data_IF_560420226414
#
_entry.id   IF_560420226414
#
_cell.length_a   1.000
_cell.length_b   1.000
_cell.length_c   1.000
_cell.angle_alpha   90.00
_cell.angle_beta   90.00
_cell.angle_gamma   90.00
#
_symmetry.space_group_name_H-M   'P 1'
#
loop_
_entity.id
_entity.type
_entity.pdbx_description
1 polymer ?
#
# COMPACT_ATOMS: atom_id res chain seq x y z
N UNK A 1 -7.89 -18.88 8.37
CA UNK A 1 -6.98 -18.06 8.88
C UNK A 1 -6.65 -17.82 10.64
N UNK A 2 -5.71 -17.97 11.29
CA UNK A 2 -5.81 -17.92 12.60
C UNK A 2 -4.81 -16.24 12.23
N UNK A 3 -5.20 -15.04 13.08
CA UNK A 3 -4.76 -13.86 13.23
C UNK A 3 -4.01 -14.44 14.02
N UNK A 4 -2.24 -13.90 13.47
CA UNK A 4 -0.84 -14.01 14.09
C UNK A 4 -1.00 -12.83 14.72
N UNK A 5 -1.22 -11.82 15.95
CA UNK A 5 -0.29 -11.20 16.08
C UNK A 5 0.89 -10.62 16.06
N UNK A 6 1.35 -10.35 15.08
CA UNK A 6 3.02 -10.08 15.38
C UNK A 6 3.33 -8.56 15.88
N UNK A 7 3.86 -8.65 16.93
CA UNK A 7 4.71 -6.99 17.33
C UNK A 7 5.29 -6.41 16.79
N UNK A 8 5.06 -5.42 15.83
CA UNK A 8 6.30 -4.54 15.48
C UNK A 8 6.02 -3.38 15.64
N UNK A 9 7.58 -2.80 16.88
CA UNK A 9 7.61 -1.91 17.07
C UNK A 9 7.67 -0.28 15.82
N UNK A 10 6.88 0.15 15.94
CA UNK A 10 6.21 0.93 15.10
C UNK A 10 6.46 2.70 15.01
N UNK A 11 7.79 3.32 14.65
CA UNK A 11 7.61 4.95 14.91
C UNK A 11 6.80 5.45 14.77
N UNK A 12 6.27 6.19 16.18
CA UNK A 12 5.21 6.75 16.59
C UNK A 12 4.76 8.25 15.75
N UNK A 13 5.59 9.11 15.53
CA UNK A 13 6.06 10.44 14.63
C UNK A 13 5.63 9.74 13.11
N UNK A 14 6.11 8.63 13.03
CA UNK A 14 5.48 8.53 11.64
C UNK A 14 3.87 8.12 11.77
N UNK A 15 3.46 7.44 12.49
CA UNK A 15 2.22 7.17 12.54
C UNK A 15 1.11 8.17 12.40
N UNK A 16 1.48 8.98 13.56
CA UNK A 16 1.08 10.24 13.39
C UNK A 16 0.99 11.33 12.60
N UNK A 17 1.94 11.02 12.10
CA UNK A 17 1.87 12.23 10.58
C UNK A 17 0.88 11.29 9.56
N UNK A 18 0.99 10.35 9.61
CA UNK A 18 0.01 9.44 9.10
C UNK A 18 -1.53 9.54 8.83
N UNK A 19 -1.50 9.21 10.13
CA UNK A 19 -2.88 9.38 10.63
C UNK A 19 -3.59 10.81 10.67
N UNK A 20 -2.81 12.07 10.55
CA UNK A 20 -3.22 13.24 10.30
C UNK A 20 -3.39 13.75 8.68
N UNK A 21 -2.59 13.10 8.01
CA UNK A 21 -2.56 13.14 6.58
C UNK A 21 -3.80 12.59 6.07
N UNK A 22 -4.26 11.56 6.53
CA UNK A 22 -5.49 10.59 6.09
C UNK A 22 -6.89 10.92 6.93
N UNK A 23 -6.25 11.82 8.27
CA UNK A 23 -7.72 12.31 8.98
C UNK A 23 -8.53 11.05 9.96
N UNK A 24 -7.15 9.77 9.75
CA UNK A 24 -7.96 8.76 10.39
C UNK A 24 -7.61 8.66 11.97
N UNK A 25 -9.19 8.02 12.49
CA UNK A 25 -9.79 8.33 13.95
C UNK A 25 -8.55 7.53 15.01
N UNK A 26 -8.42 6.53 14.01
CA UNK A 26 -7.14 5.47 14.98
C UNK A 26 -6.14 5.10 14.33
N UNK A 27 -4.93 4.87 15.21
CA UNK A 27 -3.59 4.43 14.02
C UNK A 27 -4.22 2.93 13.29
N UNK A 28 -4.82 2.34 13.92
CA UNK A 28 -5.02 1.45 13.22
C UNK A 28 -5.70 1.43 11.74
N UNK A 29 -6.50 2.49 11.80
CA UNK A 29 -7.78 2.64 10.81
C UNK A 29 -6.37 3.00 9.32
N UNK A 30 -5.11 4.10 10.19
CA UNK A 30 -4.30 4.87 9.13
C UNK A 30 -3.27 3.86 9.13
N UNK A 31 -2.99 2.58 9.34
CA UNK A 31 -2.22 1.19 9.04
C UNK A 31 -2.65 0.82 8.08
N UNK A 32 -3.96 0.30 8.76
CA UNK A 32 -4.52 -0.59 7.19
C UNK A 32 -4.83 0.08 6.15
N UNK A 33 -5.36 1.11 6.07
CA UNK A 33 -5.29 2.16 5.00
C UNK A 33 -3.70 2.21 4.19
N UNK A 34 -2.81 2.39 4.71
CA UNK A 34 -1.71 2.28 4.30
C UNK A 34 -1.20 1.00 3.92
N UNK A 35 -1.64 0.16 4.68
CA UNK A 35 -1.12 -1.42 4.34
C UNK A 35 -1.97 -1.75 2.75
N UNK A 36 -3.06 -1.15 2.61
CA UNK A 36 -4.23 -1.67 1.45
C UNK A 36 -3.03 -0.51 0.16
N UNK A 37 -3.25 0.32 0.94
CA UNK A 37 -2.43 1.43 -0.72
C UNK A 37 -1.17 0.70 -1.30
N UNK A 38 -0.64 0.19 -0.48
CA UNK A 38 1.05 -0.18 -0.55
C UNK A 38 0.67 -1.72 -1.29
N UNK A 39 -0.25 -2.39 -0.67
CA UNK A 39 -1.01 -3.73 -1.94
C UNK A 39 -1.42 -3.19 -3.23
N UNK A 40 -1.83 -2.30 -3.37
CA UNK A 40 -2.57 -2.00 -4.89
C UNK A 40 -1.61 -1.35 -5.31
N UNK A 41 -0.02 -0.79 -4.96
CA UNK A 41 1.10 -0.38 -5.71
C UNK A 41 1.31 -1.79 -6.41
N UNK A 42 1.68 -2.21 -5.38
CA UNK A 42 2.55 -3.38 -5.72
C UNK A 42 1.37 -4.28 -6.97
N UNK A 43 0.41 -4.86 -6.75
CA UNK A 43 -0.66 -5.01 -7.87
C UNK A 43 -0.47 -3.91 -9.02
N UNK A 44 -0.85 -2.94 -9.19
CA UNK A 44 -0.26 -1.90 -10.43
C UNK A 44 1.36 -2.27 -10.83
N UNK A 45 2.14 -2.10 -9.94
CA UNK A 45 3.57 -2.54 -10.86
C UNK A 45 3.42 -3.75 -11.54
N UNK A 46 3.18 -5.03 -10.90
CA UNK A 46 2.79 -6.14 -11.12
C UNK A 46 2.29 -6.38 -12.75
N UNK A 47 1.51 -5.83 -12.73
CA UNK A 47 0.38 -5.44 -14.41
C UNK A 47 1.23 -4.56 -15.27
N UNK A 48 1.70 -3.65 -14.95
CA UNK A 48 2.78 -2.19 -15.40
C UNK A 48 3.72 -3.91 -15.93
N UNK A 49 4.33 -4.64 -15.34
CA UNK A 49 5.58 -5.10 -15.61
C UNK A 49 5.28 -6.30 -16.71
N UNK A 50 4.24 -6.81 -16.30
CA UNK A 50 3.22 -8.08 -17.59
C UNK A 50 3.32 -7.13 -19.05
N UNK A 51 2.41 -5.64 -18.88
CA UNK A 51 1.93 -5.55 -20.04
C UNK A 51 3.56 -4.52 -20.61
N UNK A 52 4.28 -4.73 -19.93
CA UNK A 52 5.77 -3.83 -20.69
C UNK A 52 6.63 -4.75 -22.15
N UNK A 53 6.12 -6.25 -21.95
CA UNK A 53 6.05 -6.80 -22.92
C UNK A 53 5.39 -6.59 -24.09
N UNK A 54 4.09 -6.06 -24.32
CA UNK A 54 3.21 -6.73 -24.96
C UNK A 54 2.75 -5.82 -26.00
N UNK A 55 3.26 -4.33 -25.47
CA UNK A 55 3.36 -3.15 -26.20
C UNK A 55 3.67 -3.20 -27.97
N UNK A 56 2.63 -3.75 -28.79
CA UNK A 56 3.08 -3.71 -30.23
C UNK A 56 2.29 -2.02 -30.65
N UNK A 57 3.13 -1.26 -30.76
CA UNK A 57 3.05 -0.10 -31.10
C UNK A 57 2.88 -0.03 -33.06
N UNK A 58 2.08 -0.33 -33.30
CA UNK A 58 0.98 -0.57 -34.41
C UNK A 58 2.01 1.00 -35.35
N UNK A 59 3.04 0.81 -36.62
CA UNK A 59 3.39 1.68 -37.11
C UNK A 59 2.86 2.28 -38.45
N UNK A 60 2.25 3.80 -37.50
CA UNK A 60 1.45 4.51 -38.81
C UNK A 60 2.38 4.93 -40.07
#
# INVERSE_FOLDING_TARGET
MKRTKKTVELDQDQIDRIRKALKARTEEEAINFVLRQFDADLQLAEVTLKDAGTFDFEEI
#
